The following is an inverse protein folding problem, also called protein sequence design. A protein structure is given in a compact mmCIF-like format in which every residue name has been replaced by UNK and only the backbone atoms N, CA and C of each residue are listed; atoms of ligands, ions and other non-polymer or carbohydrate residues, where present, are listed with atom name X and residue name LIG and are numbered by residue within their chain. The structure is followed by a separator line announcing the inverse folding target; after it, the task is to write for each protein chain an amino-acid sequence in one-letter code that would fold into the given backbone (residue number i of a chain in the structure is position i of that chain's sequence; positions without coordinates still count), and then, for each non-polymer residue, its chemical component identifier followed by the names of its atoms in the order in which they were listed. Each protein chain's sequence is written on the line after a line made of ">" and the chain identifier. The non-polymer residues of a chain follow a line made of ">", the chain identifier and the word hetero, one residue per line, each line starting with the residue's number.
data_IF_390992523602
#
_entry.id   IF_390992523602
#
_cell.length_a   1.000
_cell.length_b   1.000
_cell.length_c   1.000
_cell.angle_alpha   90.00
_cell.angle_beta   90.00
_cell.angle_gamma   90.00
#
_symmetry.space_group_name_H-M   'P 1'
#
loop_
_entity.id
_entity.type
_entity.pdbx_description
1 polymer ?
#
# COMPACT_ATOMS: atom_id res chain seq x y z
N UNK A 1 3.10 -10.98 -15.24
CA UNK A 1 3.12 -11.56 -13.30
C UNK A 1 3.07 -10.13 -12.74
N UNK A 2 2.12 -9.98 -12.01
CA UNK A 2 2.28 -8.55 -11.30
C UNK A 2 2.91 -8.99 -9.61
N UNK A 3 3.82 -9.62 -9.64
CA UNK A 3 4.60 -9.95 -8.79
C UNK A 3 5.99 -8.54 -8.31
N UNK A 4 6.65 -8.58 -7.28
CA UNK A 4 7.00 -7.89 -6.80
C UNK A 4 7.10 -6.09 -7.60
N UNK A 5 5.72 -5.69 -6.97
CA UNK A 5 5.26 -4.72 -7.01
C UNK A 5 5.26 -3.54 -6.10
N UNK A 6 5.32 -2.17 -6.14
CA UNK A 6 4.66 -1.23 -5.04
C UNK A 6 3.31 -0.61 -5.72
N UNK A 7 2.71 -0.64 -5.00
CA UNK A 7 1.47 0.27 -5.30
C UNK A 7 0.99 0.80 -4.57
N UNK A 8 -0.20 1.10 -4.85
CA UNK A 8 -0.83 2.89 -3.89
C UNK A 8 -2.23 2.32 -3.72
N UNK A 9 -2.75 2.34 -2.78
CA UNK A 9 -4.49 2.45 -2.51
C UNK A 9 -4.85 4.26 -2.57
N UNK A 10 -5.58 4.31 -3.00
CA UNK A 10 -6.55 5.93 -2.66
C UNK A 10 -7.66 5.99 -2.56
N UNK A 11 -8.09 5.93 -1.48
CA UNK A 11 -9.68 6.30 -1.20
C UNK A 11 -10.32 6.82 -1.95
N UNK A 12 -11.66 6.18 -2.01
CA UNK A 12 -12.32 6.70 -3.02
C UNK A 12 -13.19 7.74 -2.35
N UNK A 13 -13.44 7.72 -0.71
CA UNK A 13 -14.30 8.29 0.16
C UNK A 13 -13.44 9.61 0.57
N UNK A 14 -11.84 9.20 0.77
CA UNK A 14 -12.16 10.63 1.14
C UNK A 14 -10.50 11.14 0.99
N UNK A 15 -9.89 10.64 0.14
CA UNK A 15 -8.60 10.36 -0.48
C UNK A 15 -7.46 9.79 0.32
N UNK A 16 -7.96 9.29 1.28
CA UNK A 16 -6.18 8.95 2.14
C UNK A 16 -5.69 7.92 1.74
N UNK A 17 -4.79 7.63 1.64
CA UNK A 17 -3.37 6.87 0.81
C UNK A 17 -3.05 5.80 1.58
N UNK A 18 -2.11 4.90 0.89
CA UNK A 18 -1.22 3.74 1.39
C UNK A 18 -0.77 3.17 0.36
N UNK A 19 1.08 3.36 0.77
CA UNK A 19 1.81 2.53 -0.45
C UNK A 19 2.19 1.25 0.30
N UNK A 20 2.38 0.30 -0.11
CA UNK A 20 3.06 -0.53 0.04
C UNK A 20 3.69 -1.88 -1.13
N UNK A 21 4.23 -2.60 -0.73
CA UNK A 21 4.85 -3.46 -1.62
C UNK A 21 4.39 -5.09 -1.30
N UNK A 22 4.70 -6.15 -2.39
CA UNK A 22 4.34 -7.08 -2.74
C UNK A 22 4.95 -7.86 -3.69
N UNK A 23 5.45 -9.34 -3.02
CA UNK A 23 5.94 -10.28 -3.87
C UNK A 23 4.93 -11.22 -4.21
N UNK A 24 3.97 -10.90 -3.89
CA UNK A 24 2.55 -12.22 -4.42
C UNK A 24 2.30 -11.20 -5.37
N UNK A 25 1.29 -12.29 -5.92
CA UNK A 25 0.23 -11.46 -7.09
C UNK A 25 -0.74 -10.45 -6.79
N UNK A 26 -0.24 -8.87 -7.52
CA UNK A 26 -0.95 -7.87 -7.07
C UNK A 26 -2.52 -8.37 -6.18
N UNK A 27 -2.79 -8.48 -7.13
CA UNK A 27 -4.65 -8.64 -7.10
C UNK A 27 -4.89 -9.66 -5.74
N UNK A 28 -4.27 -10.73 -5.67
CA UNK A 28 -4.19 -11.48 -4.36
C UNK A 28 -3.81 -10.11 -2.98
N UNK A 29 -2.92 -9.69 -3.59
CA UNK A 29 -2.92 -8.55 -1.88
C UNK A 29 -3.83 -7.70 -1.85
N UNK A 30 -4.40 -7.13 -3.26
CA UNK A 30 -5.42 -5.66 -3.01
C UNK A 30 -6.55 -6.98 -2.40
N UNK A 31 -6.80 -8.07 -2.83
CA UNK A 31 -8.27 -8.59 -1.79
C UNK A 31 -7.54 -9.10 -0.51
N UNK A 32 -6.86 -8.94 0.10
CA UNK A 32 -6.12 -9.16 0.94
C UNK A 32 -6.90 -8.12 1.83
N UNK A 33 -6.21 -7.02 1.45
CA UNK A 33 -6.13 -5.69 1.83
C UNK A 33 -7.50 -5.36 1.87
N UNK A 34 -8.44 -5.91 1.46
CA UNK A 34 -10.14 -5.56 1.06
C UNK A 34 -11.03 -6.28 2.13
N UNK A 35 -10.44 -7.13 2.50
CA UNK A 35 -11.35 -8.65 3.11
C UNK A 35 -11.01 -9.24 4.08
N UNK A 36 -9.34 -9.38 4.16
CA UNK A 36 -8.90 -10.50 4.78
C UNK A 36 -8.22 -10.38 6.20
N UNK A 37 -7.49 -9.42 5.60
CA UNK A 37 -6.03 -9.28 6.33
C UNK A 37 -6.18 -8.18 7.17
N UNK A 38 -6.76 -8.62 8.56
CA UNK A 38 -7.34 -7.41 9.99
C UNK A 38 -6.39 -6.52 10.14
N UNK A 39 -4.70 -7.17 9.97
CA UNK A 39 -3.97 -5.78 10.54
C UNK A 39 -3.61 -5.00 9.14
N UNK A 40 -4.13 -5.17 7.91
CA UNK A 40 -3.85 -3.86 7.24
C UNK A 40 -4.18 -2.55 7.43
N UNK A 41 -3.21 -1.76 7.14
CA UNK A 41 -3.95 -0.26 7.65
C UNK A 41 -4.93 -0.10 6.85
N UNK A 42 -5.39 -0.51 5.09
CA UNK A 42 -6.10 0.02 4.34
C UNK A 42 -7.60 -0.90 5.00
N UNK A 43 -7.25 -2.12 5.29
CA UNK A 43 -8.25 -3.06 5.64
C UNK A 43 -9.10 -2.11 7.36
N UNK A 44 -8.33 -1.25 7.87
CA UNK A 44 -8.87 -0.88 9.57
C UNK A 44 -9.18 0.68 8.56
N UNK A 45 -8.65 0.93 7.92
CA UNK A 45 -9.01 2.34 7.27
C UNK A 45 -10.51 2.12 6.82
N UNK A 46 -10.93 0.83 6.32
CA UNK A 46 -11.77 0.41 5.41
C UNK A 46 -13.45 0.89 6.46
N UNK A 47 -13.32 0.14 7.49
CA UNK A 47 -14.05 -0.53 9.14
C UNK A 47 -14.26 0.79 9.36
N UNK A 48 -13.48 1.87 9.74
CA UNK A 48 -14.04 2.87 10.43
C UNK A 48 -15.18 3.73 10.09
N UNK A 49 -15.52 3.61 8.98
CA UNK A 49 -16.82 4.50 8.21
C UNK A 49 -17.54 3.61 7.09
N UNK A 50 -18.43 3.22 7.20
CA UNK A 50 -19.85 2.88 6.14
C UNK A 50 -19.24 3.43 4.53
N UNK A 51 -19.12 4.57 4.71
CA UNK A 51 -18.94 5.19 3.14
C UNK A 51 -17.30 4.90 2.75
N UNK A 52 -16.61 5.07 3.57
CA UNK A 52 -15.01 3.92 2.90
C UNK A 52 -15.33 2.75 2.50
N UNK A 53 -16.00 2.13 3.77
CA UNK A 53 -16.26 0.53 2.95
C UNK A 53 -16.84 0.66 1.56
N UNK A 54 -17.63 1.08 1.69
CA UNK A 54 -18.43 0.95 0.49
C UNK A 54 -18.05 1.21 -0.84
N UNK A 55 -17.04 2.53 -0.55
CA UNK A 55 -16.61 3.50 -2.10
C UNK A 55 -15.49 2.58 -2.81
N UNK A 56 -14.60 1.74 -2.27
CA UNK A 56 -13.47 0.95 -2.58
C UNK A 56 -13.75 -0.07 -3.02
N UNK A 57 -12.95 -0.72 -3.79
CA UNK A 57 -12.83 -2.17 -4.69
C UNK A 57 -11.75 -2.35 -5.16
N UNK A 58 -10.84 -3.07 -6.14
CA UNK A 58 -9.75 -3.63 -6.42
C UNK A 58 -9.19 -1.97 -7.44
N UNK A 59 -10.36 -1.58 -8.04
CA UNK A 59 -9.74 -0.34 -8.81
C UNK A 59 -9.17 1.15 -7.87
N UNK A 60 -9.35 0.65 -6.61
CA UNK A 60 -8.68 1.75 -6.13
C UNK A 60 -7.56 1.84 -5.91
N UNK A 61 -6.81 0.50 -6.13
CA UNK A 61 -5.00 0.24 -6.16
C UNK A 61 -4.92 0.71 -7.54
N UNK A 62 -3.05 0.79 -7.69
CA UNK A 62 -2.73 0.80 -8.62
C UNK A 62 -1.38 0.70 -8.45
N UNK A 63 -0.33 0.42 -9.50
CA UNK A 63 0.71 0.02 -9.45
C UNK A 63 1.70 0.91 -9.90
N UNK A 64 2.64 1.08 -8.65
CA UNK A 64 3.91 2.55 -9.12
C UNK A 64 4.75 2.36 -9.34
N UNK A 65 5.02 0.89 -9.60
CA UNK A 65 6.54 0.66 -9.70
C UNK A 65 6.40 -0.92 -9.70
N UNK A 66 7.70 -1.24 -10.42
CA UNK A 66 8.18 -2.84 -10.61
C UNK A 66 9.62 -3.01 -9.66
N UNK A 67 9.91 -3.51 -9.40
CA UNK A 67 11.24 -4.30 -9.09
C UNK A 67 11.84 -5.51 -9.59
N UNK A 68 12.95 -5.84 -9.73
CA UNK A 68 13.72 -7.32 -10.03
C UNK A 68 13.91 -7.80 -8.93
N UNK A 69 13.89 -7.82 -7.70
CA UNK A 69 14.34 -8.05 -6.94
C UNK A 69 14.22 -7.71 -5.38
N UNK A 70 13.76 -8.85 -4.45
CA UNK A 70 12.95 -7.80 -2.65
C UNK A 70 13.74 -6.83 -2.47
N UNK A 71 15.00 -6.48 -2.50
CA UNK A 71 15.79 -5.64 -1.99
C UNK A 71 15.53 -4.22 -2.71
N UNK A 72 15.52 -4.56 -4.44
CA UNK A 72 15.45 -3.33 -4.45
C UNK A 72 13.52 -2.60 -4.32
N UNK A 73 12.91 -3.81 -3.94
CA UNK A 73 11.35 -3.62 -4.40
C UNK A 73 11.39 -2.60 -3.13
N UNK A 74 11.91 -3.32 -1.61
CA UNK A 74 11.62 -2.61 0.09
C UNK A 74 12.32 -1.12 -0.85
N UNK A 75 13.59 -0.51 -1.39
CA UNK A 75 14.09 0.62 -1.77
C UNK A 75 12.86 1.16 -2.30
N UNK A 76 12.94 0.54 -2.96
CA UNK A 76 11.52 1.69 -3.95
C UNK A 76 10.58 1.95 -3.28
N UNK A 77 9.64 1.35 -2.52
CA UNK A 77 8.90 1.17 -1.42
C UNK A 77 8.96 2.85 -0.89
N UNK A 78 9.91 2.86 0.26
CA UNK A 78 10.20 3.72 0.96
C UNK A 78 10.84 4.68 0.39
N UNK A 79 11.21 4.94 -0.46
CA UNK A 79 11.21 5.94 -1.55
C UNK A 79 10.06 6.44 -1.74
N UNK A 80 9.06 5.76 -2.23
CA UNK A 80 7.60 6.47 -2.80
C UNK A 80 6.85 7.26 -1.21
N UNK A 81 7.29 6.27 0.01
CA UNK A 81 6.39 6.40 1.11
C UNK A 81 7.12 8.12 1.16
N UNK A 82 8.52 8.21 1.09
CA UNK A 82 9.17 9.33 1.80
C UNK A 82 9.14 10.56 0.60
N UNK A 83 8.75 10.18 -0.21
CA UNK A 83 7.52 11.54 -1.68
C UNK A 83 6.42 11.75 -1.27
N UNK A 84 6.00 11.01 -1.37
CA UNK A 84 4.22 11.10 -1.18
C UNK A 84 3.62 10.97 0.12
N UNK A 85 3.90 10.94 1.36
CA UNK A 85 4.12 10.67 2.58
C UNK A 85 2.58 10.47 2.79
N UNK A 86 1.81 8.75 2.53
CA UNK A 86 0.57 8.80 2.20
C UNK A 86 0.15 8.88 4.18
N UNK A 87 -0.94 8.70 4.20
CA UNK A 87 -1.28 9.34 5.75
C UNK A 87 -0.94 8.06 6.18
N UNK A 88 -1.51 6.99 5.69
CA UNK A 88 -1.98 5.45 6.18
C UNK A 88 -0.53 4.37 6.44
N UNK A 89 0.56 5.32 6.00
CA UNK A 89 1.63 4.41 6.74
C UNK A 89 2.60 5.07 7.71
N UNK A 90 1.91 5.64 8.60
CA UNK A 90 2.64 6.26 9.88
C UNK A 90 4.01 5.01 10.65
N UNK A 91 3.54 3.90 10.68
CA UNK A 91 4.50 3.09 11.53
C UNK A 91 5.55 2.30 10.76
N UNK A 92 5.84 2.96 9.20
CA UNK A 92 6.82 2.71 8.97
C UNK A 92 8.25 3.35 8.70
N UNK A 93 8.22 4.73 9.84
CA UNK A 93 9.11 5.25 10.37
C UNK A 93 10.74 4.74 9.88
N UNK A 94 10.74 3.41 10.72
CA UNK A 94 11.51 2.67 10.70
C UNK A 94 12.18 2.63 9.63
N UNK A 95 11.95 2.66 8.66
CA UNK A 95 12.33 2.25 7.14
C UNK A 95 13.65 3.63 6.93
N UNK A 96 13.24 4.44 7.06
CA UNK A 96 13.60 5.85 7.06
C UNK A 96 15.50 5.61 7.62
N UNK A 97 15.66 5.07 8.51
CA UNK A 97 17.18 4.77 8.60
C UNK A 97 17.91 4.43 7.85
N UNK A 98 17.14 3.35 7.54
CA UNK A 98 18.23 2.66 6.28
C UNK A 98 18.41 3.54 4.76
N UNK A 99 17.38 3.97 4.83
CA UNK A 99 17.77 5.53 3.23
C UNK A 99 18.47 6.59 4.04
N UNK A 100 19.12 6.46 5.18
CA UNK A 100 20.55 7.76 5.47
C UNK A 100 21.52 6.95 4.56
N UNK A 101 21.54 6.06 4.04
CA UNK A 101 23.04 5.58 3.45
C UNK A 101 23.28 6.26 2.33
#
# INVERSE_FOLDING_TARGET
>A
MSSKVVYKFVCASCNACYIGETTKRYLDRAGEHLHTDKKSAVYQHLRKSNACLGANDENSFSILDRAPTEYQLKIKEALYIEKLKPVLNKQKKSIKVELRL
#
